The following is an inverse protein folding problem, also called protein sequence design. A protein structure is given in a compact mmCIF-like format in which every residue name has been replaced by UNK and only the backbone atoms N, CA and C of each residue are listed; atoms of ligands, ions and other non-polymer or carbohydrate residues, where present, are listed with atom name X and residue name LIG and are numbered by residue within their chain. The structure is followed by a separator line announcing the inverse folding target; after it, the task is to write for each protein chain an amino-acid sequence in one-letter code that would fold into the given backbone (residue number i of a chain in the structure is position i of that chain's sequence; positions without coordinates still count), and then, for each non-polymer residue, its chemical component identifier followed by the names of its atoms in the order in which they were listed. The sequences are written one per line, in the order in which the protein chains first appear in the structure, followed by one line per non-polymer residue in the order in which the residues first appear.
data_IF_551995953178
#
_entry.id   IF_551995953178
#
_cell.length_a   1.000
_cell.length_b   1.000
_cell.length_c   1.000
_cell.angle_alpha   90.00
_cell.angle_beta   90.00
_cell.angle_gamma   90.00
#
_symmetry.space_group_name_H-M   'P 1'
#
loop_
_entity.id
_entity.type
_entity.pdbx_description
1 polymer ?
#
# COMPACT_ATOMS: atom_id res chain seq x y z
N UNK A 1 9.84 -4.35 35.86
CA UNK A 1 9.49 -4.20 34.46
C UNK A 1 7.74 -4.70 34.08
N UNK A 2 6.91 -3.87 33.54
CA UNK A 2 5.71 -4.90 33.27
C UNK A 2 6.10 -5.43 32.27
N UNK A 3 5.16 -6.31 32.04
CA UNK A 3 5.29 -7.30 30.60
C UNK A 3 4.42 -6.80 29.44
N UNK A 4 4.63 -6.47 28.07
CA UNK A 4 3.82 -6.70 27.12
C UNK A 4 3.25 -8.13 26.80
N UNK A 5 1.78 -7.68 26.53
CA UNK A 5 1.05 -8.77 26.23
C UNK A 5 0.79 -8.82 24.78
N UNK A 6 0.59 -7.29 24.38
CA UNK A 6 -0.12 -7.24 22.80
C UNK A 6 0.26 -5.65 22.40
N UNK A 7 0.35 -4.75 21.69
CA UNK A 7 0.18 -3.62 21.32
C UNK A 7 -0.82 -3.27 20.43
N UNK A 8 -1.42 -2.30 20.47
CA UNK A 8 -2.43 -1.68 19.39
C UNK A 8 -1.52 -0.09 19.02
N UNK A 9 -1.09 -0.45 17.68
CA UNK A 9 -0.77 0.43 16.76
C UNK A 9 -1.90 1.09 15.97
N UNK A 10 -1.28 2.49 17.00
CA UNK A 10 -2.46 3.49 15.61
C UNK A 10 -1.85 4.98 15.61
N UNK A 11 -0.58 4.58 15.51
CA UNK A 11 0.40 5.36 14.84
C UNK A 11 0.09 5.48 13.12
N UNK A 12 -0.12 6.82 12.69
CA UNK A 12 -0.67 7.00 11.47
C UNK A 12 0.71 7.76 10.37
N UNK A 13 0.45 7.02 9.63
CA UNK A 13 1.53 7.73 8.23
C UNK A 13 2.75 6.77 7.90
N UNK A 14 3.65 6.97 7.44
CA UNK A 14 4.87 6.06 7.01
C UNK A 14 5.72 5.83 8.15
N UNK A 15 5.96 4.93 8.12
CA UNK A 15 6.43 3.87 9.52
C UNK A 15 5.10 2.67 10.69
N UNK A 16 4.20 4.13 10.39
CA UNK A 16 3.06 3.61 10.68
C UNK A 16 1.79 2.56 10.43
N UNK A 17 2.12 2.85 9.22
CA UNK A 17 0.83 1.84 8.24
C UNK A 17 1.55 1.02 7.28
N UNK A 18 2.73 1.48 7.00
CA UNK A 18 3.46 0.75 5.59
C UNK A 18 4.10 -0.85 5.78
N UNK A 19 3.76 -1.14 6.81
CA UNK A 19 4.56 -2.47 7.30
C UNK A 19 5.88 -2.49 8.29
N UNK A 20 6.42 -1.02 8.07
CA UNK A 20 7.46 -1.22 8.86
C UNK A 20 7.51 -1.36 10.65
N UNK A 21 6.38 -0.56 11.17
CA UNK A 21 6.38 -1.15 13.03
C UNK A 21 5.94 -2.41 12.87
N UNK A 22 4.97 -2.75 12.39
CA UNK A 22 4.46 -3.98 12.07
C UNK A 22 5.63 -4.93 11.83
N UNK A 23 6.63 -4.57 11.21
CA UNK A 23 7.81 -5.63 10.84
C UNK A 23 8.90 -5.51 12.09
N UNK A 24 9.00 -4.54 12.71
CA UNK A 24 9.78 -4.38 14.00
C UNK A 24 8.89 -4.82 15.17
N UNK A 25 7.89 -5.01 15.18
CA UNK A 25 6.92 -6.02 15.90
C UNK A 25 7.11 -7.03 16.11
N UNK A 26 6.86 -7.64 14.73
CA UNK A 26 7.55 -9.17 14.23
C UNK A 26 8.81 -9.56 15.16
N UNK A 27 10.06 -8.76 14.73
CA UNK A 27 11.25 -8.76 14.91
C UNK A 27 11.31 -9.50 16.55
N UNK A 28 10.98 -8.34 17.33
CA UNK A 28 10.39 -8.43 18.67
C UNK A 28 9.73 -9.44 19.11
N UNK A 29 9.04 -10.41 18.61
CA UNK A 29 8.26 -11.29 19.04
C UNK A 29 7.05 -10.52 19.58
N UNK A 30 6.56 -9.62 19.69
CA UNK A 30 5.42 -8.88 20.32
C UNK A 30 4.06 -9.05 19.33
N UNK A 31 3.09 -9.56 19.64
CA UNK A 31 1.82 -9.59 19.73
C UNK A 31 1.07 -8.33 19.08
N UNK A 32 0.65 -8.22 17.90
CA UNK A 32 -0.12 -6.77 17.69
C UNK A 32 -0.88 -6.69 16.53
N UNK A 33 -2.04 -6.13 16.93
CA UNK A 33 -3.34 -5.83 16.45
C UNK A 33 -3.57 -5.07 14.95
N UNK A 34 -4.02 -5.55 13.79
CA UNK A 34 -3.89 -5.30 12.57
C UNK A 34 -3.42 -6.26 11.62
N UNK A 35 -3.04 -5.58 10.41
CA UNK A 35 -2.33 -6.04 9.16
C UNK A 35 -1.36 -6.17 9.59
N UNK A 36 -0.30 -7.30 9.14
CA UNK A 36 0.84 -7.54 9.31
C UNK A 36 1.57 -6.78 7.92
N UNK A 37 2.93 -7.24 7.70
CA UNK A 37 3.80 -6.56 7.32
C UNK A 37 3.31 -6.28 5.30
N UNK A 38 3.18 -7.26 5.27
CA UNK A 38 2.87 -7.71 3.83
C UNK A 38 1.77 -6.56 3.74
N UNK A 39 0.29 -6.88 4.26
CA UNK A 39 -1.20 -6.67 4.22
C UNK A 39 -0.66 -5.00 4.30
N UNK A 40 0.07 -4.49 5.18
CA UNK A 40 0.13 -3.25 5.42
C UNK A 40 0.94 -2.15 4.47
N UNK A 41 2.14 -2.82 4.07
CA UNK A 41 2.70 -2.54 2.59
C UNK A 41 2.19 -2.71 1.29
N UNK A 42 0.91 -3.64 1.77
CA UNK A 42 0.72 -3.62 -0.05
C UNK A 42 -0.70 -2.58 0.01
N UNK A 43 -1.34 -2.25 1.34
CA UNK A 43 -2.71 -1.11 0.96
C UNK A 43 -2.30 -0.27 1.41
N UNK A 44 -1.21 0.58 1.61
CA UNK A 44 -0.58 1.81 1.53
C UNK A 44 -0.01 2.28 0.18
N UNK A 45 0.65 1.44 -0.79
CA UNK A 45 0.90 1.48 -1.88
C UNK A 45 -0.23 1.64 -2.81
N UNK A 46 -1.09 2.40 -3.22
CA UNK A 46 -2.35 2.47 -3.99
C UNK A 46 -1.71 2.25 -5.68
N UNK A 47 -0.65 1.87 -5.92
CA UNK A 47 -0.14 1.19 -7.36
C UNK A 47 -0.54 0.03 -7.58
N UNK A 48 0.11 -0.58 -6.35
CA UNK A 48 -0.05 -1.66 -5.90
C UNK A 48 -1.35 -2.54 -5.57
N UNK A 49 -1.63 -1.69 -4.31
CA UNK A 49 -3.15 -2.17 -4.03
C UNK A 49 -4.53 -2.05 -5.41
N UNK A 50 -4.54 -1.23 -6.15
CA UNK A 50 -5.23 -1.69 -7.71
C UNK A 50 -4.75 -2.38 -8.23
N UNK A 51 -3.07 -2.67 -8.43
CA UNK A 51 -3.36 -4.02 -9.34
C UNK A 51 -3.46 -5.16 -8.87
N UNK A 52 -3.47 -5.75 -7.51
CA UNK A 52 -4.19 -6.54 -6.82
C UNK A 52 -5.50 -6.55 -6.70
N UNK A 53 -6.38 -5.56 -6.59
CA UNK A 53 -7.51 -5.75 -6.62
C UNK A 53 -8.24 -5.86 -7.80
N UNK A 54 -7.23 -5.66 -8.81
CA UNK A 54 -8.25 -5.47 -10.30
C UNK A 54 -8.02 -7.30 -10.53
N UNK A 55 -6.41 -7.92 -10.04
CA UNK A 55 -6.05 -9.13 -10.62
C UNK A 55 -7.42 -10.29 -9.77
N UNK A 56 -7.51 -9.74 -8.62
CA UNK A 56 -9.01 -10.19 -7.88
C UNK A 56 -10.51 -10.58 -8.76
N UNK A 57 -10.27 -9.68 -9.31
CA UNK A 57 -11.72 -8.97 -10.26
C UNK A 57 -12.49 -7.69 -9.51
N UNK A 58 -12.07 -7.19 -9.10
CA UNK A 58 -12.45 -6.37 -8.31
C UNK A 58 -13.13 -4.80 -9.33
N UNK A 59 -13.95 -4.21 -8.88
CA UNK A 59 -14.00 -3.08 -10.11
C UNK A 59 -13.31 -1.72 -9.27
N UNK A 60 -12.04 -1.48 -9.72
CA UNK A 60 -11.43 -0.16 -9.61
C UNK A 60 -11.67 1.03 -11.06
N UNK A 61 -11.00 1.96 -10.21
CA UNK A 61 -11.13 3.00 -11.20
C UNK A 61 -10.05 2.99 -12.21
N UNK A 62 -10.01 3.24 -13.68
CA UNK A 62 -8.84 2.88 -14.35
C UNK A 62 -7.52 4.19 -14.33
N UNK A 63 -6.39 3.50 -14.14
CA UNK A 63 -5.09 4.32 -13.52
C UNK A 63 -4.18 4.21 -14.73
N UNK A 64 -3.14 4.73 -14.23
CA UNK A 64 -1.66 4.34 -14.71
C UNK A 64 -0.38 4.74 -13.28
N UNK A 65 0.52 4.45 -13.36
CA UNK A 65 1.48 4.38 -12.40
C UNK A 65 2.21 5.26 -12.81
N UNK A 66 3.15 6.30 -12.64
CA UNK A 66 3.97 7.40 -13.49
C UNK A 66 5.27 7.27 -12.06
N UNK A 67 6.61 6.98 -12.71
CA UNK A 67 7.81 7.12 -11.65
C UNK A 67 8.52 7.79 -12.39
N UNK A 68 9.60 8.55 -11.64
CA UNK A 68 10.42 9.45 -12.18
C UNK A 68 11.06 9.02 -13.56
N UNK A 69 11.64 8.23 -13.84
CA UNK A 69 11.42 7.16 -14.69
C UNK A 69 11.13 6.52 -16.05
N UNK A 70 9.80 6.62 -15.71
CA UNK A 70 9.06 6.46 -16.60
C UNK A 70 7.87 7.96 -17.05
N UNK A 71 8.09 9.20 -16.32
CA UNK A 71 6.83 10.29 -16.63
C UNK A 71 7.22 10.39 -17.72
N UNK A 72 8.60 10.77 -18.59
CA UNK A 72 8.44 11.02 -19.81
C UNK A 72 7.91 10.17 -21.60
N UNK A 73 7.52 8.84 -21.19
CA UNK A 73 7.03 8.05 -21.55
C UNK A 73 5.78 8.21 -22.16
N UNK A 74 4.98 8.86 -21.13
CA UNK A 74 3.76 9.03 -21.01
C UNK A 74 3.72 11.01 -21.22
N UNK A 75 3.05 11.16 -22.04
CA UNK A 75 2.27 12.37 -22.80
C UNK A 75 0.48 12.59 -22.49
N UNK A 76 0.17 13.70 -22.13
CA UNK A 76 -0.96 14.00 -21.84
C UNK A 76 -2.53 13.56 -22.57
N UNK A 77 -2.22 13.74 -24.13
CA UNK A 77 -2.96 13.19 -25.11
C UNK A 77 -3.02 11.72 -24.78
N UNK A 78 -2.16 10.92 -24.71
CA UNK A 78 -1.93 9.63 -24.67
C UNK A 78 -2.70 9.07 -23.90
N UNK A 79 -2.47 9.61 -22.40
CA UNK A 79 -3.05 9.26 -21.63
C UNK A 79 -4.63 9.50 -21.04
N UNK A 80 -5.06 10.68 -21.17
CA UNK A 80 -6.70 10.77 -21.44
C UNK A 80 -7.36 10.03 -22.16
N UNK A 81 -6.92 9.39 -23.38
CA UNK A 81 -7.34 8.22 -24.40
C UNK A 81 -7.44 6.92 -23.42
N UNK A 82 -6.50 6.49 -22.51
CA UNK A 82 -6.75 5.25 -21.89
C UNK A 82 -7.95 5.56 -20.78
N UNK A 83 -8.03 6.38 -20.40
CA UNK A 83 -8.10 6.62 -18.88
C UNK A 83 -9.79 7.24 -19.04
N UNK A 84 -10.55 7.48 -20.45
CA UNK A 84 -11.55 7.79 -20.37
C UNK A 84 -11.91 6.89 -21.34
N UNK A 85 -13.23 6.04 -21.10
CA UNK A 85 -13.80 5.49 -22.02
C UNK A 85 -14.42 5.92 -22.96
N UNK A 86 -14.64 5.76 -23.93
CA UNK A 86 -15.65 6.64 -25.35
C UNK A 86 -16.71 5.20 -25.18
#
# INVERSE_FOLDING_TARGET
MTQLDVIFPMVQGTLGEDGFLQGLLRMANIPFVGSGVAGSAASVDKGITKRLLRDAGLNIAPFITLTRASKDNYGFEKVTDNMIPR
#
